data_IF_948067865651
#
_entry.id   IF_948067865651
#
_cell.length_a   1.000
_cell.length_b   1.000
_cell.length_c   1.000
_cell.angle_alpha   90.00
_cell.angle_beta   90.00
_cell.angle_gamma   90.00
#
_symmetry.space_group_name_H-M   'P 1'
#
loop_
_entity.id
_entity.type
_entity.pdbx_description
1 polymer ?
#
# COMPACT_ATOMS: atom_id res chain seq x y z
N UNK A 1 -4.81 9.18 -8.84
CA UNK A 1 -6.53 9.54 -9.11
C UNK A 1 -7.38 9.03 -9.83
N UNK A 2 -7.56 7.37 -9.59
CA UNK A 2 -8.18 6.08 -10.76
C UNK A 2 -9.55 6.98 -10.79
N UNK A 3 -9.97 6.76 -9.90
CA UNK A 3 -11.71 7.00 -9.78
C UNK A 3 -12.23 8.27 -9.76
N UNK A 4 -11.61 9.36 -9.42
CA UNK A 4 -11.37 11.00 -10.16
C UNK A 4 -11.74 10.56 -11.27
N UNK A 5 -10.98 10.52 -12.14
CA UNK A 5 -10.87 10.44 -13.65
C UNK A 5 -11.94 9.61 -14.37
N UNK A 6 -12.65 8.89 -13.74
CA UNK A 6 -13.87 8.02 -13.89
C UNK A 6 -12.99 6.67 -14.69
N UNK A 7 -11.64 6.27 -14.49
CA UNK A 7 -10.71 5.45 -15.00
C UNK A 7 -11.15 3.75 -14.49
N UNK A 8 -12.54 3.38 -13.53
CA UNK A 8 -12.77 2.60 -12.98
C UNK A 8 -12.23 2.52 -11.13
N UNK A 9 -12.58 1.18 -10.82
CA UNK A 9 -12.71 1.05 -9.20
C UNK A 9 -10.64 1.24 -8.88
N UNK A 10 -10.49 1.77 -8.05
CA UNK A 10 -8.93 1.37 -7.12
C UNK A 10 -9.30 1.02 -5.52
N UNK A 11 -8.29 0.17 -5.49
CA UNK A 11 -8.34 0.20 -4.11
C UNK A 11 -6.51 0.16 -3.29
N UNK A 12 -6.79 0.50 -2.27
CA UNK A 12 -5.76 0.82 -1.95
C UNK A 12 -5.59 0.03 -0.22
N UNK A 13 -4.67 -0.61 0.11
CA UNK A 13 -3.74 -2.14 0.73
C UNK A 13 -3.56 -1.08 1.59
N UNK A 14 -3.37 -0.69 3.45
CA UNK A 14 -2.89 -0.68 4.47
C UNK A 14 -2.44 -1.34 5.22
N UNK A 15 -0.81 -1.82 5.44
CA UNK A 15 -0.40 -2.05 5.77
C UNK A 15 -0.28 -1.28 7.84
N UNK A 16 -1.06 -1.84 8.71
CA UNK A 16 -1.26 -0.54 10.10
C UNK A 16 -1.04 -1.60 10.93
N UNK A 17 -0.07 -1.69 11.74
CA UNK A 17 0.26 -2.40 12.97
C UNK A 17 -0.60 -1.43 14.16
N UNK A 18 -1.36 -2.36 14.96
CA UNK A 18 -1.39 -2.37 16.56
C UNK A 18 -0.81 -2.43 17.59
N UNK A 19 0.76 -1.38 17.93
CA UNK A 19 1.60 -1.64 19.07
C UNK A 19 0.43 -1.96 20.33
N UNK A 20 -0.32 -1.08 20.53
CA UNK A 20 -0.79 -1.67 21.63
C UNK A 20 -1.53 -3.10 22.05
N UNK A 21 -2.25 -3.74 20.70
CA UNK A 21 -2.40 -5.51 21.07
C UNK A 21 -0.85 -6.40 21.05
N UNK A 22 -0.11 -5.57 20.41
CA UNK A 22 1.71 -6.79 20.72
C UNK A 22 2.10 -6.39 21.71
N UNK A 23 2.13 -5.56 22.19
CA UNK A 23 2.85 -5.33 23.61
C UNK A 23 4.27 -4.46 22.96
N UNK A 24 4.05 -3.75 21.89
CA UNK A 24 5.05 -3.02 21.38
C UNK A 24 5.35 -1.47 21.26
N UNK A 25 6.26 -1.14 21.42
CA UNK A 25 6.53 0.63 20.98
C UNK A 25 6.35 0.33 19.48
N UNK A 26 5.41 1.96 19.38
CA UNK A 26 5.35 2.25 18.18
C UNK A 26 6.19 2.25 17.14
N UNK A 27 7.69 2.27 18.00
CA UNK A 27 8.73 2.41 17.15
C UNK A 27 9.28 1.12 16.24
N UNK A 28 9.25 -0.20 17.34
CA UNK A 28 9.35 -1.64 17.20
C UNK A 28 8.55 -2.16 16.80
N UNK A 29 6.64 -1.77 16.58
CA UNK A 29 6.12 -2.09 15.37
C UNK A 29 6.10 -2.28 14.28
N UNK A 30 6.85 -0.89 13.62
CA UNK A 30 7.17 -0.46 12.36
C UNK A 30 7.93 -1.21 11.87
N UNK A 31 8.81 -1.40 12.66
CA UNK A 31 10.23 -2.19 12.55
C UNK A 31 10.29 -3.59 12.32
N UNK A 32 9.61 -4.28 13.17
CA UNK A 32 8.52 -5.52 12.84
C UNK A 32 8.36 -5.67 11.58
N UNK A 33 7.03 -4.83 11.08
CA UNK A 33 6.19 -4.57 9.95
C UNK A 33 6.90 -4.88 8.71
N UNK A 34 7.97 -3.99 9.09
CA UNK A 34 9.40 -3.92 7.51
C UNK A 34 9.87 -5.35 7.86
N UNK A 35 10.59 -5.80 8.80
CA UNK A 35 11.56 -6.99 8.57
C UNK A 35 10.15 -8.53 8.57
N UNK A 36 8.96 -8.51 8.99
CA UNK A 36 7.90 -9.41 8.76
C UNK A 36 7.10 -9.34 8.27
N UNK A 37 6.21 -8.33 7.64
CA UNK A 37 5.24 -8.35 7.39
C UNK A 37 5.20 -7.93 5.69
N UNK A 38 6.24 -6.71 5.35
CA UNK A 38 6.33 -6.64 4.11
C UNK A 38 6.79 -7.44 2.79
N UNK A 39 7.57 -8.60 3.52
CA UNK A 39 7.91 -9.71 2.77
C UNK A 39 6.71 -10.28 2.67
N UNK A 40 5.40 -10.33 2.88
CA UNK A 40 4.86 -11.27 2.88
C UNK A 40 3.29 -10.47 2.28
N UNK A 41 3.52 -9.39 2.29
CA UNK A 41 2.56 -8.69 1.73
C UNK A 41 3.28 -7.30 1.12
N UNK A 42 3.91 -7.57 -0.59
CA UNK A 42 4.91 -6.87 -1.07
C UNK A 42 4.12 -5.54 -1.46
N UNK A 43 4.54 -3.75 -1.20
CA UNK A 43 4.02 -2.96 -1.35
C UNK A 43 4.03 -2.52 -2.83
N UNK A 44 3.59 -2.15 -3.43
CA UNK A 44 3.77 -1.52 -4.82
C UNK A 44 1.90 -1.17 -5.73
N UNK A 45 2.39 -1.48 -6.53
CA UNK A 45 0.92 -1.49 -7.99
C UNK A 45 0.86 -2.19 -8.30
N UNK A 46 -0.47 -2.67 -8.14
CA UNK A 46 -0.86 -4.23 -9.22
C UNK A 46 -1.82 -3.61 -9.68
N UNK A 47 -1.81 -4.62 -10.67
CA UNK A 47 -3.30 -4.69 -11.57
C UNK A 47 -3.62 -3.61 -12.16
N UNK A 48 -2.90 -3.19 -12.28
CA UNK A 48 -2.96 -1.27 -13.27
C UNK A 48 -3.12 -1.46 -14.70
N UNK A 49 -4.16 -0.47 -15.24
CA UNK A 49 -4.07 -1.09 -16.72
C UNK A 49 -3.63 0.04 -17.60
N UNK A 50 -3.43 -0.17 -18.81
CA UNK A 50 -2.64 0.98 -19.71
C UNK A 50 -2.99 2.00 -19.47
N UNK A 51 -4.50 2.54 -19.36
CA UNK A 51 -4.97 3.22 -19.50
C UNK A 51 -4.22 4.39 -17.92
N UNK A 52 -3.94 3.55 -17.26
CA UNK A 52 -3.80 4.18 -15.69
C UNK A 52 -2.35 4.68 -15.64
N UNK A 53 -1.67 3.68 -16.62
CA UNK A 53 0.26 3.37 -16.30
C UNK A 53 0.59 4.61 -17.46
N UNK A 54 -0.09 5.35 -18.29
CA UNK A 54 -0.23 6.53 -19.68
C UNK A 54 -0.52 7.49 -18.75
N UNK A 55 -1.76 7.47 -17.69
CA UNK A 55 -1.77 9.08 -16.70
C UNK A 55 -0.78 9.04 -15.92
N UNK A 56 0.34 8.20 -15.33
CA UNK A 56 1.45 8.53 -14.68
C UNK A 56 2.78 8.63 -15.50
N UNK A 57 2.68 8.25 -16.62
CA UNK A 57 4.10 8.66 -17.49
C UNK A 57 4.10 10.26 -18.15
N UNK A 58 2.93 10.25 -18.39
CA UNK A 58 2.56 11.76 -19.35
C UNK A 58 2.33 13.48 -18.42
N UNK A 59 3.10 13.18 -17.21
CA UNK A 59 2.48 14.02 -16.02
C UNK A 59 3.78 14.90 -15.64
#
# INVERSE_FOLDING_TARGET
>A
EVQKHGMGFSFIELLSTCPTNWGLTPVKARDWLREYMIPQYPIGDFKVSSAVEELVKGG
#
